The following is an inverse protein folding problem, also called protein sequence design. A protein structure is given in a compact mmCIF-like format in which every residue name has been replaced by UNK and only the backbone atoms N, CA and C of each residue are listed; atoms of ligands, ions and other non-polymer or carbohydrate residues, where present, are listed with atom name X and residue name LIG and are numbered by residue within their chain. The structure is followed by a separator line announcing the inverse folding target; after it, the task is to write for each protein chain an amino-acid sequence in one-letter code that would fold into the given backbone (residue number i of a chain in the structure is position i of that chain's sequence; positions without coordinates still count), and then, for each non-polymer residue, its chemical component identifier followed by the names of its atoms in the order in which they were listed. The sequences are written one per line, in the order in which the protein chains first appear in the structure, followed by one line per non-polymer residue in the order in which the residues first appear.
data_IF_098189584791
#
_entry.id   IF_098189584791
#
_cell.length_a   1.000
_cell.length_b   1.000
_cell.length_c   1.000
_cell.angle_alpha   90.00
_cell.angle_beta   90.00
_cell.angle_gamma   90.00
#
_symmetry.space_group_name_H-M   'P 1'
#
loop_
_entity.id
_entity.type
_entity.pdbx_description
1 polymer ?
#
# COMPACT_ATOMS: atom_id res chain seq x y z
N UNK A 1 37.10 70.59 4.34
CA UNK A 1 38.58 70.46 3.85
C UNK A 1 38.69 69.66 2.11
N UNK A 2 38.22 70.26 1.12
CA UNK A 2 39.17 70.24 -0.17
C UNK A 2 39.18 68.67 -0.34
N UNK A 3 38.42 68.54 -1.84
CA UNK A 3 38.35 69.27 -3.00
C UNK A 3 37.53 68.32 -3.80
N UNK A 4 36.78 68.99 -4.65
CA UNK A 4 36.70 68.50 -6.27
C UNK A 4 37.48 67.66 -7.17
N UNK A 5 37.17 66.80 -7.78
CA UNK A 5 37.47 67.17 -9.56
C UNK A 5 36.48 66.81 -10.15
N UNK A 6 35.54 67.54 -11.18
CA UNK A 6 34.74 66.91 -12.56
C UNK A 6 35.81 67.02 -13.46
N UNK A 7 35.56 66.03 -14.50
CA UNK A 7 35.52 65.84 -16.01
C UNK A 7 34.42 65.01 -16.75
N UNK A 8 33.70 65.75 -17.43
CA UNK A 8 33.58 65.78 -18.92
C UNK A 8 33.09 64.89 -19.31
N UNK A 9 32.46 64.65 -20.15
CA UNK A 9 31.90 63.93 -21.12
C UNK A 9 32.69 63.80 -22.46
N UNK A 10 32.48 62.66 -22.83
CA UNK A 10 32.99 62.53 -24.37
C UNK A 10 31.71 61.19 -24.75
N UNK A 11 30.77 61.71 -25.66
CA UNK A 11 29.51 61.11 -26.43
C UNK A 11 30.18 60.11 -27.50
N UNK A 12 30.48 59.53 -27.96
CA UNK A 12 30.76 58.88 -28.99
C UNK A 12 29.22 58.14 -29.59
N UNK A 13 28.56 58.27 -30.08
CA UNK A 13 27.80 57.90 -31.41
C UNK A 13 28.42 56.77 -32.60
N UNK A 14 28.37 55.38 -31.52
CA UNK A 14 28.51 54.32 -32.73
C UNK A 14 26.85 54.01 -33.38
N UNK A 15 26.55 53.98 -34.73
CA UNK A 15 25.64 53.31 -35.37
C UNK A 15 25.82 51.93 -35.20
N UNK A 16 25.03 51.32 -34.48
CA UNK A 16 24.95 49.80 -34.72
C UNK A 16 23.70 49.45 -35.63
N UNK A 17 24.36 48.88 -37.04
CA UNK A 17 22.87 48.73 -38.12
C UNK A 17 22.25 47.23 -37.25
N UNK A 18 20.81 47.13 -36.83
CA UNK A 18 20.24 46.10 -36.32
C UNK A 18 19.97 45.48 -37.88
N UNK A 19 20.90 44.03 -37.94
CA UNK A 19 20.22 43.05 -39.06
C UNK A 19 18.80 42.56 -38.33
N UNK A 20 18.32 42.03 -38.72
CA UNK A 20 17.32 41.25 -38.83
C UNK A 20 17.64 39.85 -38.65
N UNK A 21 18.34 39.41 -37.55
CA UNK A 21 18.39 38.16 -37.43
C UNK A 21 16.98 37.52 -36.78
N UNK A 22 16.34 36.76 -37.80
CA UNK A 22 14.92 36.03 -36.82
C UNK A 22 15.37 34.78 -36.25
N UNK A 23 15.27 34.84 -34.62
CA UNK A 23 15.21 33.43 -33.95
C UNK A 23 14.18 33.27 -34.10
N UNK A 24 14.41 32.09 -35.01
CA UNK A 24 13.16 30.67 -35.31
C UNK A 24 13.36 30.37 -33.80
N UNK A 25 11.97 30.45 -33.12
CA UNK A 25 11.68 30.04 -32.15
C UNK A 25 11.49 28.65 -32.23
N UNK A 26 12.63 27.03 -31.90
CA UNK A 26 11.74 26.05 -32.49
C UNK A 26 10.61 25.77 -31.19
N UNK A 27 9.22 26.18 -31.26
CA UNK A 27 8.65 25.71 -30.67
C UNK A 27 8.60 23.76 -30.80
N UNK A 28 9.27 23.43 -30.14
CA UNK A 28 9.26 21.88 -29.46
C UNK A 28 7.62 21.72 -29.01
N UNK A 29 6.97 21.58 -29.67
CA UNK A 29 5.64 21.31 -29.77
C UNK A 29 5.80 19.67 -28.90
N UNK A 30 5.46 20.01 -27.77
CA UNK A 30 5.14 18.66 -26.95
C UNK A 30 3.36 18.14 -27.77
N UNK A 31 3.74 17.18 -28.28
CA UNK A 31 2.72 15.86 -28.67
C UNK A 31 2.16 15.42 -27.50
N UNK A 32 1.70 16.32 -26.78
CA UNK A 32 0.72 15.59 -25.50
C UNK A 32 0.25 14.43 -25.91
N UNK A 33 0.95 13.22 -26.09
CA UNK A 33 0.22 11.41 -25.89
C UNK A 33 -0.84 11.49 -25.45
N UNK A 34 -1.93 11.41 -26.19
CA UNK A 34 -3.54 11.50 -25.44
C UNK A 34 -2.56 9.99 -24.90
N UNK A 35 -3.42 9.76 -23.20
CA UNK A 35 -3.23 8.42 -22.92
C UNK A 35 -3.64 7.18 -23.42
N UNK A 36 -2.72 6.40 -23.81
CA UNK A 36 -3.01 5.36 -24.54
C UNK A 36 -3.32 4.29 -23.76
N UNK A 37 -4.99 3.65 -24.12
CA UNK A 37 -5.31 2.98 -23.03
C UNK A 37 -4.10 1.53 -23.19
N UNK A 38 -4.12 1.23 -21.80
CA UNK A 38 -2.96 0.25 -21.71
C UNK A 38 -3.26 -1.10 -22.29
N UNK A 39 -2.65 -1.82 -23.21
CA UNK A 39 -3.03 -3.08 -23.44
C UNK A 39 -3.06 -4.41 -21.99
N UNK A 40 -3.92 -4.74 -21.79
CA UNK A 40 -4.21 -5.48 -20.66
C UNK A 40 -3.30 -6.88 -20.75
N UNK A 41 -3.04 -7.48 -21.89
CA UNK A 41 -2.19 -8.54 -21.96
C UNK A 41 -0.50 -8.28 -21.50
N UNK A 42 -0.26 -6.44 -21.97
CA UNK A 42 1.56 -6.43 -21.37
C UNK A 42 0.91 -5.96 -19.84
N UNK A 43 -0.21 -5.30 -19.01
CA UNK A 43 -0.44 -5.09 -18.07
C UNK A 43 -0.81 -6.76 -17.17
N UNK A 44 -1.38 -7.39 -17.60
CA UNK A 44 -0.92 -8.69 -16.57
C UNK A 44 0.55 -9.64 -16.53
N UNK A 45 1.15 -9.18 -18.38
CA UNK A 45 3.27 -9.42 -18.44
C UNK A 45 3.70 -8.82 -17.33
N UNK A 46 3.53 -7.49 -17.37
CA UNK A 46 4.25 -6.53 -16.27
C UNK A 46 4.14 -6.87 -14.90
N UNK A 47 3.16 -7.32 -14.42
CA UNK A 47 2.42 -7.79 -12.96
C UNK A 47 2.92 -9.26 -12.98
N UNK A 48 3.09 -10.56 -13.79
CA UNK A 48 4.01 -10.99 -13.51
C UNK A 48 5.43 -10.99 -13.57
N UNK A 49 5.86 -10.32 -13.94
CA UNK A 49 7.31 -10.25 -13.87
C UNK A 49 7.71 -9.45 -12.56
N UNK A 50 6.84 -8.65 -12.41
CA UNK A 50 7.11 -7.68 -10.84
C UNK A 50 7.19 -8.90 -9.59
N UNK A 51 6.16 -10.15 -9.54
CA UNK A 51 6.10 -10.78 -8.60
C UNK A 51 7.16 -11.42 -8.82
N UNK A 52 7.57 -12.16 -10.28
CA UNK A 52 8.53 -13.44 -10.04
C UNK A 52 9.85 -13.35 -10.67
N UNK A 53 10.36 -11.57 -10.84
CA UNK A 53 11.82 -11.09 -10.63
C UNK A 53 11.81 -11.39 -9.47
N UNK A 54 10.93 -11.36 -8.06
CA UNK A 54 10.87 -11.05 -6.51
C UNK A 54 10.90 -9.22 -6.15
N UNK A 55 10.66 -8.37 -7.26
CA UNK A 55 10.70 -6.94 -6.98
C UNK A 55 9.74 -6.63 -5.98
N UNK A 56 8.77 -7.48 -6.19
CA UNK A 56 7.32 -7.35 -4.95
C UNK A 56 8.00 -7.76 -3.42
N UNK A 57 8.39 -8.93 -3.33
CA UNK A 57 9.19 -8.93 -2.27
C UNK A 57 9.93 -7.90 -1.33
N UNK A 58 10.59 -7.58 -2.49
CA UNK A 58 11.80 -6.86 -1.47
C UNK A 58 11.18 -5.16 -1.61
N UNK A 59 9.95 -4.90 -2.25
CA UNK A 59 9.12 -3.32 -2.15
C UNK A 59 8.52 -3.79 -0.87
N UNK A 60 7.60 -4.79 -0.84
CA UNK A 60 7.29 -5.42 0.30
C UNK A 60 8.15 -5.10 2.11
N UNK A 61 9.46 -5.62 1.88
CA UNK A 61 10.15 -6.30 2.53
C UNK A 61 10.49 -4.79 3.43
N UNK A 62 10.98 -3.68 1.99
CA UNK A 62 11.21 -2.16 2.71
C UNK A 62 10.54 -1.94 3.22
N UNK A 63 9.10 -1.89 3.05
CA UNK A 63 7.80 -0.77 3.81
C UNK A 63 7.73 -1.57 5.34
N UNK A 64 7.78 -2.74 5.54
CA UNK A 64 7.43 -3.55 6.87
C UNK A 64 9.27 -3.36 7.41
N UNK A 65 10.48 -3.42 6.89
CA UNK A 65 11.41 -2.69 7.68
C UNK A 65 11.71 -1.08 7.99
N UNK A 66 10.79 -0.66 7.48
CA UNK A 66 10.28 0.90 7.85
C UNK A 66 9.50 0.97 9.40
N UNK A 67 8.13 -0.02 9.17
CA UNK A 67 7.50 -0.01 9.65
C UNK A 67 7.36 -0.45 11.04
N UNK A 68 8.70 -1.98 11.14
CA UNK A 68 9.36 -1.91 12.49
C UNK A 68 10.36 -1.32 13.13
N UNK A 69 10.93 -0.55 12.37
CA UNK A 69 11.66 0.31 12.54
C UNK A 69 10.81 1.68 13.45
N UNK A 70 10.01 1.91 12.82
CA UNK A 70 9.09 2.87 13.71
C UNK A 70 8.33 2.20 15.22
N UNK A 71 8.26 1.26 15.25
CA UNK A 71 7.37 0.04 15.90
C UNK A 71 8.79 0.12 17.32
N UNK A 72 9.57 -0.22 16.65
CA UNK A 72 10.79 -0.27 17.93
C UNK A 72 11.28 1.16 18.72
N UNK A 73 11.36 1.87 17.80
CA UNK A 73 11.37 3.70 18.37
C UNK A 73 10.07 3.68 19.20
N UNK A 74 8.35 3.26 19.55
CA UNK A 74 7.67 4.11 19.72
C UNK A 74 7.03 3.39 21.26
N UNK A 75 7.61 1.67 21.10
CA UNK A 75 7.40 0.99 22.07
C UNK A 75 7.88 1.61 23.40
N UNK A 76 8.70 1.54 23.59
CA UNK A 76 9.18 2.09 24.96
C UNK A 76 8.70 3.07 25.89
N UNK A 77 7.73 3.88 25.17
CA UNK A 77 7.01 4.85 25.52
C UNK A 77 5.33 4.67 25.00
N UNK A 78 5.09 3.82 24.83
CA UNK A 78 3.75 3.62 24.04
C UNK A 78 3.00 3.32 25.86
N UNK A 79 2.05 4.03 25.67
CA UNK A 79 1.07 3.04 26.84
C UNK A 79 0.16 2.11 25.77
N UNK A 80 0.14 0.89 26.31
CA UNK A 80 -0.44 -0.39 26.04
C UNK A 80 -0.43 -0.75 24.16
N UNK A 81 0.63 -0.94 24.11
CA UNK A 81 1.43 -0.64 22.80
C UNK A 81 0.14 -1.67 21.38
N UNK A 82 -0.15 -1.19 20.98
CA UNK A 82 -0.82 -1.94 19.41
C UNK A 82 -0.39 -1.80 18.33
N UNK A 83 -0.64 -2.83 17.22
CA UNK A 83 -0.40 -2.88 15.64
C UNK A 83 -1.73 -3.33 14.92
N UNK A 84 -2.51 -2.84 13.99
CA UNK A 84 -3.21 -3.38 13.25
C UNK A 84 -2.52 -3.78 11.85
N UNK A 85 -3.00 -4.92 11.44
CA UNK A 85 -2.86 -5.46 10.14
C UNK A 85 -4.14 -5.89 9.74
N UNK A 86 -3.85 -5.59 8.10
CA UNK A 86 -4.82 -6.25 7.06
C UNK A 86 -4.52 -7.70 6.79
N UNK A 87 -4.85 -8.34 6.31
CA UNK A 87 -4.87 -9.84 6.10
C UNK A 87 -4.46 -9.91 4.56
N UNK A 88 -5.31 -10.08 3.19
CA UNK A 88 -5.38 -10.44 2.08
C UNK A 88 -3.97 -9.64 1.38
N UNK A 89 -3.01 -9.81 1.19
CA UNK A 89 -2.00 -9.41 -0.02
C UNK A 89 -0.93 -8.59 1.21
N UNK A 90 -1.78 -8.34 2.65
CA UNK A 90 -0.73 -7.75 3.43
C UNK A 90 -0.33 -8.53 4.38
N UNK A 91 -0.70 -10.01 4.95
CA UNK A 91 -0.46 -10.81 6.07
C UNK A 91 -0.45 -12.28 5.33
N UNK A 92 -1.70 -12.26 4.26
CA UNK A 92 -1.53 -14.00 3.32
C UNK A 92 -1.45 -13.29 1.85
N UNK A 93 -0.62 -14.29 1.48
CA UNK A 93 -0.70 -13.91 -0.18
C UNK A 93 -1.63 -14.97 -1.05
N UNK A 94 -2.42 -14.21 -1.92
CA UNK A 94 -3.65 -14.55 -3.03
C UNK A 94 -2.86 -14.38 -4.37
N UNK A 95 -1.41 -14.89 -4.56
CA UNK A 95 -0.71 -14.77 -5.93
C UNK A 95 -1.40 -15.84 -6.77
N UNK A 96 -1.25 -17.31 -5.72
CA UNK A 96 -1.75 -18.81 -6.81
C UNK A 96 -3.05 -18.30 -7.09
N UNK A 97 -4.21 -17.29 -6.63
CA UNK A 97 -5.52 -17.62 -7.16
C UNK A 97 -5.52 -16.20 -7.98
N UNK A 98 -4.68 -15.43 -7.98
CA UNK A 98 -4.68 -13.81 -9.04
C UNK A 98 -4.35 -14.55 -10.02
N UNK A 99 -2.98 -15.32 -10.39
CA UNK A 99 -2.30 -15.89 -10.76
C UNK A 99 -3.17 -16.78 -12.11
N UNK A 100 -3.91 -17.37 -11.17
CA UNK A 100 -4.63 -18.62 -11.79
C UNK A 100 -5.82 -18.11 -12.92
N UNK A 101 -6.20 -16.75 -12.19
CA UNK A 101 -7.20 -15.69 -13.39
C UNK A 101 -6.56 -14.59 -13.95
N UNK A 102 -5.37 -15.26 -14.34
CA UNK A 102 -4.28 -14.01 -15.19
C UNK A 102 -4.69 -12.88 -14.61
N UNK A 103 -3.85 -12.88 -13.28
CA UNK A 103 -4.12 -11.47 -12.43
C UNK A 103 -5.65 -10.35 -12.41
N UNK A 104 -6.67 -11.27 -12.94
CA UNK A 104 -7.74 -10.59 -12.86
C UNK A 104 -8.57 -10.72 -11.44
N UNK A 105 -9.12 -10.02 -10.35
CA UNK A 105 -9.86 -10.33 -9.12
C UNK A 105 -11.40 -11.03 -9.51
N UNK A 106 -11.48 -12.28 -9.46
CA UNK A 106 -12.77 -12.87 -9.62
C UNK A 106 -12.86 -12.87 -8.07
N UNK A 107 -14.32 -12.53 -7.47
CA UNK A 107 -14.57 -12.92 -6.18
C UNK A 107 -15.22 -14.01 -5.72
N UNK A 108 -16.02 -14.26 -6.67
CA UNK A 108 -16.91 -15.57 -6.24
C UNK A 108 -17.02 -16.66 -7.47
N UNK A 109 -17.32 -17.67 -6.92
CA UNK A 109 -17.75 -18.86 -7.86
C UNK A 109 -16.72 -20.46 -7.06
N UNK A 110 -16.47 -21.15 -7.97
CA UNK A 110 -15.79 -22.09 -7.59
C UNK A 110 -13.58 -21.81 -7.72
N UNK A 111 -12.99 -22.55 -7.35
CA UNK A 111 -11.57 -22.58 -7.30
C UNK A 111 -10.97 -23.76 -8.06
N UNK A 112 -10.61 -23.57 -8.92
CA UNK A 112 -9.53 -23.98 -10.10
C UNK A 112 -8.22 -23.51 -10.00
N UNK A 113 -7.30 -23.70 -9.36
CA UNK A 113 -5.95 -22.97 -9.42
C UNK A 113 -5.03 -23.81 -10.69
N UNK A 114 -5.54 -24.86 -11.28
CA UNK A 114 -4.76 -25.43 -12.29
C UNK A 114 -4.94 -25.04 -13.59
N UNK A 115 -6.53 -24.90 -13.89
CA UNK A 115 -7.59 -24.37 -15.08
C UNK A 115 -7.63 -22.86 -15.04
N UNK A 116 -8.03 -22.39 -13.86
CA UNK A 116 -8.89 -21.15 -13.81
C UNK A 116 -10.85 -21.36 -13.71
N UNK A 117 -11.73 -20.53 -13.75
CA UNK A 117 -11.25 -19.76 -12.73
C UNK A 117 -11.10 -19.75 -11.17
N UNK A 118 -10.70 -18.91 -10.61
CA UNK A 118 -10.40 -19.13 -9.19
C UNK A 118 -11.22 -18.36 -8.21
N UNK A 119 -12.67 -18.46 -7.59
CA UNK A 119 -13.00 -17.27 -6.92
C UNK A 119 -12.55 -16.98 -5.71
N UNK A 120 -12.37 -15.46 -5.43
CA UNK A 120 -11.25 -15.16 -4.28
C UNK A 120 -12.17 -15.85 -2.73
N UNK A 121 -13.33 -16.13 -2.48
CA UNK A 121 -13.96 -16.54 -1.37
C UNK A 121 -13.48 -17.70 -1.34
N UNK A 122 -13.76 -18.52 -2.50
CA UNK A 122 -14.00 -20.32 -2.56
C UNK A 122 -12.47 -20.77 -1.86
N UNK A 123 -11.20 -19.56 -2.89
CA UNK A 123 -9.83 -19.68 -2.26
C UNK A 123 -9.48 -19.66 -0.80
N UNK A 124 -10.36 -18.36 -0.13
CA UNK A 124 -9.65 -18.25 1.28
C UNK A 124 -10.43 -19.16 2.14
N UNK A 125 -11.33 -19.63 1.82
CA UNK A 125 -12.18 -20.92 2.51
C UNK A 125 -11.23 -22.14 2.65
N UNK A 126 -10.54 -22.58 1.63
CA UNK A 126 -9.26 -23.75 1.61
C UNK A 126 -8.67 -22.93 2.67
N UNK A 127 -8.03 -22.08 3.20
CA UNK A 127 -7.27 -21.80 4.18
C UNK A 127 -5.53 -22.37 3.74
N UNK A 128 -5.51 -21.96 2.33
CA UNK A 128 -4.20 -22.43 2.07
C UNK A 128 -2.46 -21.06 1.95
N UNK A 129 -3.61 -20.30 1.69
CA UNK A 129 -2.67 -18.62 1.56
C UNK A 129 -1.47 -18.68 2.23
N UNK A 130 -0.46 -18.55 1.48
CA UNK A 130 1.17 -18.31 2.65
C UNK A 130 1.18 -17.21 2.97
N UNK A 131 1.88 -17.04 4.00
CA UNK A 131 2.29 -15.86 4.94
C UNK A 131 3.06 -14.88 3.79
N UNK A 132 2.98 -13.22 3.95
CA UNK A 132 3.89 -13.32 3.75
C UNK A 132 5.02 -12.48 4.46
N UNK A 133 6.03 -12.99 4.60
CA UNK A 133 6.75 -13.46 5.35
C UNK A 133 7.51 -12.12 6.12
N UNK A 134 8.02 -11.08 5.74
CA UNK A 134 8.18 -9.83 6.34
C UNK A 134 7.03 -9.68 7.34
N UNK A 135 6.32 -8.98 7.25
CA UNK A 135 4.43 -9.15 7.27
C UNK A 135 4.63 -10.04 8.71
N UNK A 136 5.17 -11.50 8.31
CA UNK A 136 5.06 -12.25 9.90
C UNK A 136 5.96 -12.26 10.47
N UNK A 137 6.78 -11.64 10.56
CA UNK A 137 8.27 -11.31 10.98
C UNK A 137 7.92 -10.48 11.73
N UNK A 138 6.86 -9.39 11.59
CA UNK A 138 6.57 -8.26 11.62
C UNK A 138 5.57 -8.08 13.18
N UNK A 139 4.77 -9.23 13.13
CA UNK A 139 3.57 -9.16 13.98
C UNK A 139 4.34 -10.55 14.93
N UNK A 140 5.25 -11.42 14.58
CA UNK A 140 5.77 -12.17 15.76
C UNK A 140 6.94 -11.35 16.45
N UNK A 141 7.54 -10.17 16.02
CA UNK A 141 8.31 -9.36 16.76
C UNK A 141 7.27 -8.50 17.75
N UNK A 142 6.21 -8.08 17.10
CA UNK A 142 5.51 -6.87 17.76
C UNK A 142 5.12 -7.96 19.12
N UNK A 143 4.69 -9.08 19.02
CA UNK A 143 4.48 -9.89 20.16
C UNK A 143 5.11 -10.29 21.19
N UNK A 144 6.86 -10.47 20.35
CA UNK A 144 7.96 -10.69 21.83
C UNK A 144 7.89 -9.87 22.11
N UNK A 145 7.49 -8.29 21.79
CA UNK A 145 7.93 -6.90 22.67
C UNK A 145 6.67 -6.77 23.80
N UNK A 146 5.79 -7.68 23.84
CA UNK A 146 4.49 -7.37 24.52
C UNK A 146 3.46 -6.18 23.78
N UNK A 147 3.70 -6.26 22.40
CA UNK A 147 2.47 -5.52 21.74
C UNK A 147 1.63 -6.24 20.99
N UNK A 148 -0.05 -5.87 21.39
CA UNK A 148 -0.85 -6.71 20.50
C UNK A 148 -0.97 -6.38 19.30
N UNK A 149 -1.01 -7.46 19.08
CA UNK A 149 -1.68 -7.60 17.25
C UNK A 149 -3.45 -7.53 16.69
N UNK A 150 -3.44 -7.00 15.81
CA UNK A 150 -5.24 -7.10 15.56
C UNK A 150 -5.14 -6.94 14.24
N UNK A 151 -6.15 -8.20 14.12
CA UNK A 151 -6.14 -7.94 12.35
C UNK A 151 -7.56 -7.27 12.05
N UNK A 152 -7.76 -6.64 10.84
CA UNK A 152 -9.13 -6.17 10.55
C UNK A 152 -9.07 -6.54 9.34
N UNK A 153 -9.92 -7.21 8.54
CA UNK A 153 -10.11 -7.62 7.33
C UNK A 153 -11.40 -7.51 6.56
N UNK A 154 -11.43 -6.94 5.23
CA UNK A 154 -12.70 -7.51 4.71
C UNK A 154 -13.14 -8.51 3.98
N UNK A 155 -12.57 -9.46 4.57
CA UNK A 155 -13.24 -10.94 4.56
C UNK A 155 -14.71 -11.04 5.42
N UNK A 156 -15.69 -11.57 4.77
CA UNK A 156 -16.97 -11.90 5.11
C UNK A 156 -16.93 -12.44 6.77
N UNK A 157 -17.52 -12.66 7.68
CA UNK A 157 -17.96 -12.97 8.83
C UNK A 157 -18.36 -14.59 8.80
N UNK A 158 -18.49 -15.60 7.73
CA UNK A 158 -18.58 -16.89 7.00
C UNK A 158 -17.45 -17.24 7.38
N UNK A 159 -16.10 -16.67 6.80
CA UNK A 159 -14.88 -17.31 6.56
C UNK A 159 -14.06 -16.89 7.77
N UNK A 160 -14.66 -16.58 9.32
CA UNK A 160 -13.55 -16.22 10.02
C UNK A 160 -12.75 -17.63 10.74
N UNK A 161 -13.61 -18.94 10.80
CA UNK A 161 -12.99 -20.42 11.37
C UNK A 161 -11.70 -20.61 9.76
N UNK A 162 -11.84 -20.80 8.93
CA UNK A 162 -10.81 -20.51 7.57
C UNK A 162 -10.09 -19.36 7.39
N UNK A 163 -10.38 -18.02 7.66
CA UNK A 163 -9.30 -16.84 8.35
C UNK A 163 -7.93 -17.71 9.44
N UNK A 164 -8.93 -17.87 10.35
CA UNK A 164 -8.14 -18.10 11.93
C UNK A 164 -7.38 -19.41 11.27
N UNK A 165 -7.88 -20.61 11.01
CA UNK A 165 -7.34 -22.05 10.65
C UNK A 165 -5.70 -21.27 9.53
N UNK A 166 -6.08 -20.66 8.85
CA UNK A 166 -5.15 -20.23 7.49
C UNK A 166 -4.04 -19.20 8.62
N UNK A 167 -4.49 -18.38 9.30
CA UNK A 167 -3.16 -17.51 10.39
C UNK A 167 -2.49 -18.21 11.16
N UNK A 168 -3.35 -19.55 11.83
CA UNK A 168 -2.26 -20.22 12.60
C UNK A 168 -1.55 -21.02 12.18
N UNK A 169 -2.24 -21.73 11.20
CA UNK A 169 -1.09 -22.82 10.51
C UNK A 169 -0.17 -21.80 9.61
N UNK A 170 0.36 -20.65 9.31
CA UNK A 170 1.40 -20.16 8.78
C UNK A 170 1.83 -19.02 10.02
N UNK A 171 1.93 -19.45 11.61
CA UNK A 171 2.35 -18.54 12.37
C UNK A 171 2.18 -17.74 12.90
N UNK A 172 0.92 -17.01 12.74
CA UNK A 172 0.51 -16.01 13.32
C UNK A 172 0.17 -16.28 14.36
N UNK A 173 -0.11 -15.31 15.35
CA UNK A 173 -0.36 -14.61 16.89
C UNK A 173 -1.26 -13.71 16.79
N UNK A 174 -2.41 -13.56 17.42
CA UNK A 174 -2.96 -12.38 17.73
C UNK A 174 -3.54 -12.26 18.99
N UNK A 175 -4.48 -10.86 19.17
CA UNK A 175 -5.07 -10.62 20.62
C UNK A 175 -6.44 -10.55 19.88
N UNK A 176 -7.10 -9.98 18.82
CA UNK A 176 -8.51 -10.20 18.47
C UNK A 176 -8.49 -9.77 16.77
N UNK A 177 -9.75 -10.94 16.23
CA UNK A 177 -9.45 -11.00 14.81
C UNK A 177 -10.40 -9.79 14.26
N UNK A 178 -10.79 -8.93 13.52
CA UNK A 178 -12.49 -8.61 13.14
C UNK A 178 -12.34 -8.68 11.38
N UNK A 179 -13.51 -9.27 11.31
CA UNK A 179 -14.12 -9.41 9.88
C UNK A 179 -15.26 -9.14 9.91
N UNK A 180 -15.16 -8.12 8.21
CA UNK A 180 -16.48 -7.48 8.09
C UNK A 180 -17.79 -8.14 8.38
N UNK A 181 -18.71 -8.13 8.96
CA UNK A 181 -20.49 -8.59 9.38
C UNK A 181 -20.84 -8.22 8.11
N UNK A 182 -21.14 -9.96 8.48
CA UNK A 182 -21.66 -10.85 6.96
C UNK A 182 -23.39 -10.05 6.97
N UNK A 183 -23.73 -9.76 5.61
CA UNK A 183 -24.81 -9.13 5.00
C UNK A 183 -24.19 -7.51 4.92
N UNK A 184 -23.39 -7.05 5.97
CA UNK A 184 -23.20 -5.55 5.79
C UNK A 184 -22.76 -5.10 4.15
N UNK A 185 -23.05 -3.67 4.32
CA UNK A 185 -22.72 -2.80 3.17
C UNK A 185 -22.46 -1.45 3.48
N UNK A 186 -21.02 -1.15 2.88
CA UNK A 186 -20.57 -0.01 3.60
C UNK A 186 -20.09 0.59 2.70
N UNK A 187 -20.23 2.20 2.03
CA UNK A 187 -19.52 3.09 0.59
C UNK A 187 -18.33 2.61 0.54
N UNK A 188 -17.26 2.43 1.44
CA UNK A 188 -15.90 1.89 1.08
C UNK A 188 -15.50 1.14 2.27
N UNK A 189 -14.24 0.23 2.45
CA UNK A 189 -13.89 -0.35 3.21
C UNK A 189 -13.44 -0.07 4.40
N UNK A 190 -13.40 1.61 4.24
CA UNK A 190 -12.50 2.43 5.20
C UNK A 190 -13.61 2.86 6.39
N UNK A 191 -14.73 2.84 5.35
CA UNK A 191 -15.70 3.01 6.61
C UNK A 191 -16.63 1.95 7.10
N UNK A 192 -15.54 0.73 7.25
CA UNK A 192 -15.60 -0.47 8.00
C UNK A 192 -14.21 -0.37 9.12
N UNK A 193 -13.44 -0.28 8.53
CA UNK A 193 -12.13 -0.58 9.22
C UNK A 193 -11.95 0.58 10.24
N UNK A 194 -12.24 2.13 9.89
CA UNK A 194 -11.82 2.94 10.85
C UNK A 194 -12.59 2.97 12.44
N UNK A 195 -13.93 2.62 12.01
CA UNK A 195 -14.65 2.38 13.40
C UNK A 195 -14.00 1.17 14.30
N UNK A 196 -13.58 0.00 13.56
CA UNK A 196 -13.08 -1.27 14.35
C UNK A 196 -11.25 -0.31 14.98
N UNK A 197 -10.19 0.24 14.43
CA UNK A 197 -9.25 0.81 14.69
C UNK A 197 -9.83 1.44 16.03
N UNK A 198 -10.98 2.80 16.12
CA UNK A 198 -12.02 3.31 17.05
C UNK A 198 -11.61 2.20 18.06
N UNK A 199 -12.64 1.49 18.27
CA UNK A 199 -12.93 0.79 19.44
C UNK A 199 -11.90 0.22 19.97
N UNK A 200 -10.77 -0.26 18.73
CA UNK A 200 -9.26 -0.44 19.69
C UNK A 200 -8.96 0.41 20.38
N UNK A 201 -8.93 1.80 20.32
CA UNK A 201 -8.37 2.77 20.78
C UNK A 201 -9.28 3.36 22.05
N UNK A 202 -10.39 3.29 21.85
CA UNK A 202 -11.19 3.71 23.01
C UNK A 202 -11.38 2.19 24.31
N UNK A 203 -10.82 1.29 23.77
CA UNK A 203 -10.30 0.24 24.67
C UNK A 203 -8.90 0.60 25.69
N UNK A 204 -7.94 1.64 24.83
CA UNK A 204 -7.29 2.27 26.14
C UNK A 204 -5.81 1.86 25.00
N UNK A 205 -5.76 1.10 24.09
CA UNK A 205 -4.05 0.69 22.80
C UNK A 205 -4.29 1.97 22.52
N UNK A 206 -3.06 2.06 22.30
CA UNK A 206 -2.16 3.16 21.91
C UNK A 206 -1.84 2.31 20.25
N UNK A 207 -2.24 2.29 19.07
CA UNK A 207 -2.19 1.64 17.92
C UNK A 207 -0.74 2.18 17.17
N UNK A 208 -0.17 1.65 17.26
CA UNK A 208 1.45 3.01 16.71
C UNK A 208 1.75 2.36 15.52
N UNK A 209 1.20 1.58 14.78
CA UNK A 209 1.10 1.31 13.41
C UNK A 209 -0.02 0.75 12.63
N UNK A 210 -0.50 0.78 11.24
CA UNK A 210 -1.55 0.33 10.89
C UNK A 210 -1.05 -0.19 9.31
N UNK A 211 -0.80 -1.47 8.79
CA UNK A 211 -0.19 -1.78 7.87
C UNK A 211 -1.42 -2.53 6.94
N UNK A 212 -1.54 -1.99 5.65
CA UNK A 212 -2.08 -2.54 4.51
C UNK A 212 -1.99 -2.53 3.25
N UNK A 213 -2.41 -3.25 2.32
CA UNK A 213 -2.19 -2.84 1.12
C UNK A 213 -3.44 -2.08 -0.01
N UNK A 214 -4.19 -1.61 0.62
CA UNK A 214 -4.51 -0.40 0.10
C UNK A 214 -5.42 0.59 0.95
N UNK A 215 -5.33 1.80 0.19
CA UNK A 215 -5.73 3.13 0.87
C UNK A 215 -6.80 2.65 1.82
N UNK A 216 -7.97 2.24 1.26
CA UNK A 216 -9.22 2.00 2.22
C UNK A 216 -8.50 1.21 3.64
N UNK A 217 -7.64 0.63 3.63
CA UNK A 217 -7.51 -0.02 4.75
C UNK A 217 -6.72 0.89 6.02
N UNK A 218 -5.93 2.38 5.44
CA UNK A 218 -5.32 2.95 5.81
C UNK A 218 -6.39 4.62 6.64
N UNK A 219 -6.90 4.53 5.76
CA UNK A 219 -7.92 6.35 5.95
C UNK A 219 -8.58 5.83 7.20
N UNK A 220 -9.18 7.02 7.90
CA UNK A 220 -9.96 6.92 8.93
C UNK A 220 -9.48 7.16 10.14
N UNK A 221 -7.84 7.19 10.15
CA UNK A 221 -7.05 7.65 11.17
C UNK A 221 -6.92 6.25 12.31
N UNK A 222 -6.56 6.55 13.75
CA UNK A 222 -6.49 5.88 14.84
C UNK A 222 -5.13 5.13 14.80
N UNK A 223 -4.23 5.27 14.05
CA UNK A 223 -2.74 4.64 14.31
C UNK A 223 -2.22 5.93 14.09
N UNK A 224 -0.55 5.93 15.00
CA UNK A 224 0.25 6.53 14.77
C UNK A 224 0.86 7.40 13.50
N UNK A 225 0.83 6.07 12.83
CA UNK A 225 1.45 5.90 11.59
C UNK A 225 0.87 4.79 10.64
N UNK A 226 0.79 5.18 9.43
CA UNK A 226 0.33 3.97 8.36
C UNK A 226 1.25 4.11 7.46
N UNK A 227 1.09 2.31 6.90
CA UNK A 227 2.42 1.46 6.06
C UNK A 227 1.45 0.98 4.95
N UNK A 228 1.69 1.55 3.49
CA UNK A 228 0.94 0.93 2.44
C UNK A 228 1.89 -0.02 2.11
N UNK A 229 1.50 -0.98 2.10
CA UNK A 229 2.07 -2.11 0.64
C UNK A 229 1.86 -2.24 -1.02
N UNK A 230 2.56 -2.74 -1.63
CA UNK A 230 2.55 -2.35 -3.02
C UNK A 230 1.02 -3.52 -3.40
N UNK A 231 0.52 -3.28 -4.31
CA UNK A 231 -0.58 -4.04 -4.52
C UNK A 231 -0.62 -3.77 -5.84
N UNK A 232 -0.27 -4.39 -7.28
CA UNK A 232 -0.54 -4.14 -8.39
C UNK A 232 -1.62 -4.83 -9.29
N UNK A 233 -2.43 -5.61 -8.27
CA UNK A 233 -3.21 -6.73 -9.00
C UNK A 233 -4.93 -5.78 -8.76
N UNK A 234 -5.29 -5.69 -7.65
CA UNK A 234 -6.91 -5.03 -7.68
C UNK A 234 -6.62 -3.42 -6.71
N UNK A 235 -7.66 -2.60 -6.77
CA UNK A 235 -7.96 -1.47 -5.88
C UNK A 235 -9.44 -2.04 -4.96
N UNK A 236 -9.91 -1.53 -4.09
CA UNK A 236 -10.57 -1.70 -3.04
C UNK A 236 -11.38 -0.33 -2.00
N UNK A 237 -12.02 0.02 -3.36
CA UNK A 237 -12.92 1.16 -2.68
C UNK A 237 -12.84 1.35 -1.20
#
# INVERSE_FOLDING_TARGET
MNSRLQRVLLALFVCVSFSNFGILEFVQGQTTRSPRVANIYDAQREVGEYVDSGRYDRDVAKVVAAARAWLDRRVPTAKKPAIVLDIDETSLSNWPQARANGWARITNGPCDLEKGPCGLRAWQAMAEAKAIAPTLALAQHARKLGVAVFFITGRPGRLREATERNLRGQGYEWTELVLEPEGATFPSVADFKAPERRKIADQGYTILLNLGDQESDLRGGYAERTFKLPNPVYFVK
#
